data_IF_158910148745
#
_entry.id   IF_158910148745
#
_cell.length_a   1.000
_cell.length_b   1.000
_cell.length_c   1.000
_cell.angle_alpha   90.00
_cell.angle_beta   90.00
_cell.angle_gamma   90.00
#
_symmetry.space_group_name_H-M   'P 1'
#
loop_
_entity.id
_entity.type
_entity.pdbx_description
1 polymer ?
#
# COMPACT_ATOMS: atom_id res chain seq x y z
N UNK A 1 -4.02 18.85 -32.34
CA UNK A 1 -4.38 19.90 -33.45
C UNK A 1 -5.77 19.98 -33.50
N UNK A 2 -6.23 20.80 -34.53
CA UNK A 2 -7.87 21.03 -34.78
C UNK A 2 -8.36 21.26 -36.28
N UNK A 3 -8.91 20.35 -37.02
CA UNK A 3 -9.15 21.01 -38.29
C UNK A 3 -10.81 21.06 -37.82
N UNK A 4 -11.16 22.48 -38.90
CA UNK A 4 -12.47 23.03 -39.29
C UNK A 4 -12.96 22.59 -40.52
N UNK A 5 -14.41 22.56 -41.01
CA UNK A 5 -14.81 22.63 -41.79
C UNK A 5 -15.93 23.62 -41.86
N UNK A 6 -16.02 24.54 -42.88
CA UNK A 6 -16.57 25.49 -43.10
C UNK A 6 -18.34 25.90 -43.34
N UNK A 7 -19.03 24.62 -44.01
CA UNK A 7 -20.03 24.20 -44.93
C UNK A 7 -20.84 24.24 -43.80
N UNK A 8 -21.10 23.85 -42.66
CA UNK A 8 -22.35 23.93 -41.49
C UNK A 8 -22.73 25.51 -41.41
N UNK A 9 -21.60 26.10 -41.17
CA UNK A 9 -22.00 27.64 -40.92
C UNK A 9 -23.67 28.52 -41.19
N UNK A 10 -24.03 27.48 -42.66
CA UNK A 10 -25.15 27.88 -42.97
C UNK A 10 -26.44 28.19 -42.42
N UNK A 11 -26.36 26.98 -41.38
CA UNK A 11 -27.42 26.38 -40.66
C UNK A 11 -27.13 26.63 -38.92
N UNK A 12 -26.39 27.65 -38.89
CA UNK A 12 -26.26 28.09 -37.31
C UNK A 12 -25.50 27.08 -36.26
N UNK A 13 -25.23 25.96 -37.02
CA UNK A 13 -24.17 24.84 -35.97
C UNK A 13 -23.16 25.21 -36.46
N UNK A 14 -22.47 25.19 -35.44
CA UNK A 14 -20.66 25.04 -34.82
C UNK A 14 -20.05 23.61 -34.80
N UNK A 15 -19.67 22.55 -35.47
CA UNK A 15 -19.21 21.45 -35.48
C UNK A 15 -17.53 21.86 -35.47
N UNK A 16 -17.38 21.27 -34.07
CA UNK A 16 -15.74 21.23 -34.62
C UNK A 16 -15.23 19.35 -34.53
N UNK A 17 -14.90 19.10 -35.94
CA UNK A 17 -14.72 17.56 -36.14
C UNK A 17 -13.74 16.60 -35.57
N UNK A 18 -12.83 17.42 -35.18
CA UNK A 18 -12.14 16.59 -34.69
C UNK A 18 -10.92 17.62 -33.51
N UNK A 19 -10.88 17.06 -32.43
CA UNK A 19 -10.12 17.68 -31.60
C UNK A 19 -8.74 17.14 -30.81
N UNK A 20 -7.66 16.41 -31.20
CA UNK A 20 -6.31 16.03 -30.48
C UNK A 20 -5.72 16.28 -29.80
N UNK A 21 -5.38 16.30 -28.68
CA UNK A 21 -4.01 16.76 -27.49
C UNK A 21 -3.23 15.30 -27.54
N UNK A 22 -2.31 16.03 -27.85
CA UNK A 22 -0.52 14.84 -28.17
C UNK A 22 -0.12 15.02 -26.35
N UNK A 23 0.25 14.29 -26.14
CA UNK A 23 1.09 13.95 -25.01
C UNK A 23 0.66 14.83 -23.64
N UNK A 24 -0.52 15.18 -23.56
CA UNK A 24 -0.53 16.06 -22.46
C UNK A 24 -0.51 15.26 -21.07
N UNK A 25 0.43 16.38 -19.99
CA UNK A 25 0.26 15.93 -18.97
C UNK A 25 -0.08 16.37 -17.75
N UNK A 26 -1.62 15.79 -17.16
CA UNK A 26 -1.98 15.89 -16.38
C UNK A 26 -1.40 15.85 -15.06
N UNK A 27 -1.10 17.06 -14.50
CA UNK A 27 -1.18 16.66 -12.79
C UNK A 27 -2.04 17.30 -11.59
N UNK A 28 -2.63 16.29 -10.72
CA UNK A 28 -3.78 16.87 -9.87
C UNK A 28 -3.32 16.67 -8.44
N UNK A 29 -3.55 17.69 -7.51
CA UNK A 29 -3.01 17.79 -6.24
C UNK A 29 -4.70 17.44 -5.38
N UNK A 30 -4.48 16.32 -4.23
CA UNK A 30 -5.67 16.81 -3.31
C UNK A 30 -5.83 18.49 -2.84
N UNK A 31 -6.92 18.76 -2.48
CA UNK A 31 -7.58 19.78 -1.60
C UNK A 31 -6.89 19.70 -0.19
N UNK A 32 -7.05 20.85 0.44
CA UNK A 32 -6.93 20.85 2.06
C UNK A 32 -7.64 19.97 2.68
N UNK A 33 -8.82 19.53 2.54
CA UNK A 33 -9.77 18.43 2.98
C UNK A 33 -9.72 16.90 2.27
N UNK A 34 -8.18 16.39 1.47
CA UNK A 34 -8.19 15.32 1.25
C UNK A 34 -8.74 14.62 -0.25
N UNK A 35 -9.58 16.07 -1.09
CA UNK A 35 -10.57 15.64 -1.92
C UNK A 35 -9.86 15.72 -3.07
N UNK A 36 -10.36 14.92 -4.42
CA UNK A 36 -9.86 14.99 -5.51
C UNK A 36 -10.90 15.74 -6.76
N UNK A 37 -11.03 17.12 -6.54
CA UNK A 37 -11.74 18.21 -7.25
C UNK A 37 -11.30 19.03 -8.21
N UNK A 38 -12.46 18.01 -9.29
CA UNK A 38 -11.67 18.67 -10.79
C UNK A 38 -11.34 20.55 -10.43
N UNK A 39 -10.31 21.02 -11.35
CA UNK A 39 -10.40 22.66 -11.21
C UNK A 39 -11.49 23.06 -11.92
N UNK A 40 -12.33 24.23 -10.96
CA UNK A 40 -12.87 25.04 -11.22
C UNK A 40 -12.17 25.38 -12.45
N UNK A 41 -13.28 25.78 -13.92
CA UNK A 41 -12.28 26.58 -14.96
C UNK A 41 -13.06 27.79 -14.74
N UNK A 42 -12.01 28.47 -13.98
CA UNK A 42 -12.35 29.74 -13.81
C UNK A 42 -13.03 30.29 -15.33
N UNK A 43 -14.20 31.21 -15.06
CA UNK A 43 -15.02 31.71 -16.39
C UNK A 43 -13.80 33.17 -16.41
N UNK A 44 -13.01 32.86 -17.56
CA UNK A 44 -11.94 33.84 -17.93
C UNK A 44 -13.00 34.92 -18.40
N UNK A 45 -12.55 35.94 -18.08
CA UNK A 45 -13.55 37.48 -17.48
C UNK A 45 -13.20 38.12 -19.15
N UNK A 46 -13.99 37.84 -19.78
CA UNK A 46 -14.13 39.18 -21.13
C UNK A 46 -13.81 39.85 -20.76
N UNK A 47 -13.06 40.41 -21.10
CA UNK A 47 -12.26 41.77 -21.10
C UNK A 47 -12.70 42.66 -22.55
N UNK A 48 -14.43 43.12 -21.62
CA UNK A 48 -15.02 44.14 -22.58
C UNK A 48 -14.80 45.32 -21.85
N UNK A 49 -14.03 46.19 -22.82
CA UNK A 49 -13.60 47.80 -22.42
C UNK A 49 -14.91 48.53 -21.91
N UNK A 50 -14.70 49.31 -20.87
CA UNK A 50 -15.67 50.60 -20.26
C UNK A 50 -15.96 51.35 -21.48
N UNK A 51 -17.48 51.71 -21.49
CA UNK A 51 -17.73 53.10 -22.03
C UNK A 51 -19.11 53.31 -21.26
N UNK A 52 -19.24 54.45 -20.52
CA UNK A 52 -20.44 54.82 -19.71
C UNK A 52 -21.73 55.15 -21.12
N UNK A 53 -23.05 55.36 -20.80
CA UNK A 53 -23.65 55.68 -19.71
C UNK A 53 -25.32 55.19 -20.09
N UNK A 54 -26.38 55.66 -19.53
CA UNK A 54 -27.32 55.17 -19.04
C UNK A 54 -28.87 55.34 -19.53
N UNK A 55 -29.84 54.23 -19.89
CA UNK A 55 -31.00 54.42 -19.31
C UNK A 55 -31.84 53.77 -19.39
N UNK A 56 -32.98 53.18 -18.65
CA UNK A 56 -34.09 51.75 -17.93
C UNK A 56 -35.20 51.70 -19.19
N UNK A 57 -35.39 50.25 -19.32
CA UNK A 57 -37.02 50.45 -20.03
C UNK A 57 -37.45 49.32 -21.59
N UNK A 58 -36.85 48.22 -21.19
CA UNK A 58 -37.92 47.45 -21.35
C UNK A 58 -37.99 45.90 -21.55
N UNK A 59 -38.71 45.10 -21.00
CA UNK A 59 -38.92 43.21 -20.75
C UNK A 59 -38.98 43.39 -21.84
N UNK A 60 -37.92 42.65 -22.95
CA UNK A 60 -38.50 41.67 -24.49
C UNK A 60 -37.85 40.12 -23.77
N UNK A 61 -38.49 39.41 -24.12
CA UNK A 61 -38.52 37.75 -24.40
C UNK A 61 -36.96 37.68 -24.83
N UNK A 62 -36.17 36.74 -24.57
CA UNK A 62 -34.83 36.60 -24.73
C UNK A 62 -35.04 35.22 -25.54
N UNK A 63 -35.97 34.31 -26.37
CA UNK A 63 -35.35 33.44 -27.31
C UNK A 63 -34.49 32.98 -28.05
N UNK A 64 -34.05 31.81 -28.16
CA UNK A 64 -33.25 31.16 -28.85
C UNK A 64 -31.48 31.61 -28.87
N UNK A 65 -30.69 30.48 -28.10
CA UNK A 65 -30.29 29.77 -29.11
C UNK A 65 -28.09 30.36 -29.18
N UNK A 66 -27.96 30.03 -28.32
CA UNK A 66 -26.12 30.38 -28.40
C UNK A 66 -25.98 28.97 -29.02
N UNK A 67 -24.58 28.76 -29.92
CA UNK A 67 -24.67 27.74 -30.88
C UNK A 67 -24.16 26.64 -29.97
N UNK A 68 -24.73 25.69 -30.40
CA UNK A 68 -24.93 24.39 -29.79
C UNK A 68 -23.26 23.94 -29.92
N UNK A 69 -22.20 24.33 -29.04
CA UNK A 69 -21.07 23.41 -29.29
C UNK A 69 -20.72 22.24 -29.73
N UNK A 70 -20.44 21.49 -30.51
CA UNK A 70 -20.81 20.16 -31.27
C UNK A 70 -19.72 19.60 -31.58
N UNK A 71 -18.82 18.87 -30.39
CA UNK A 71 -17.18 18.25 -30.14
C UNK A 71 -17.28 16.63 -31.34
N UNK A 72 -17.03 17.10 -32.30
CA UNK A 72 -17.41 15.63 -33.05
C UNK A 72 -16.61 14.11 -32.81
N UNK A 73 -15.43 14.46 -32.54
CA UNK A 73 -14.32 13.67 -31.67
C UNK A 73 -13.69 14.05 -31.04
N UNK A 74 -13.23 13.51 -30.05
CA UNK A 74 -12.03 13.89 -29.13
C UNK A 74 -11.25 13.06 -28.94
N UNK A 75 -10.29 13.25 -29.41
CA UNK A 75 -8.41 12.23 -29.10
C UNK A 75 -7.48 12.70 -28.07
N UNK A 76 -7.27 11.84 -27.10
CA UNK A 76 -6.12 12.43 -26.29
C UNK A 76 -4.95 11.11 -26.65
N UNK A 77 -3.75 11.25 -27.27
CA UNK A 77 -2.57 10.38 -27.52
C UNK A 77 -1.70 10.44 -26.53
N UNK A 78 -1.05 9.41 -25.60
CA UNK A 78 0.30 9.24 -25.34
C UNK A 78 0.42 10.05 -23.70
N UNK A 79 -0.62 10.63 -23.62
CA UNK A 79 -1.02 11.46 -22.36
C UNK A 79 -0.09 10.43 -21.04
N UNK A 80 -0.26 11.63 -19.77
CA UNK A 80 0.53 11.11 -18.47
C UNK A 80 -0.64 11.62 -17.63
N UNK A 81 -1.10 10.80 -16.18
CA UNK A 81 -1.53 11.19 -15.52
C UNK A 81 -1.30 10.78 -13.79
N UNK A 82 -0.83 11.93 -13.22
CA UNK A 82 -0.21 11.77 -11.87
C UNK A 82 -1.48 12.27 -11.05
N UNK A 83 -1.74 11.63 -9.57
CA UNK A 83 -2.41 11.87 -8.49
C UNK A 83 -1.12 12.04 -7.63
N UNK A 84 -1.64 13.03 -6.51
CA UNK A 84 -0.82 13.12 -5.49
C UNK A 84 -1.58 13.77 -4.23
N UNK A 85 -1.65 12.70 -3.57
CA UNK A 85 -2.15 13.58 -1.76
C UNK A 85 -1.49 14.07 -1.30
N UNK A 86 -2.42 15.16 0.03
CA UNK A 86 -1.91 16.21 0.59
C UNK A 86 -0.99 16.52 1.12
N UNK A 87 -0.35 15.13 1.14
CA UNK A 87 1.31 14.73 1.88
C UNK A 87 2.16 15.30 0.12
N UNK A 88 1.88 14.96 -0.52
CA UNK A 88 2.67 15.06 -1.63
C UNK A 88 2.92 13.52 -2.32
N UNK A 89 2.34 12.40 -1.58
CA UNK A 89 2.81 11.21 -2.47
C UNK A 89 2.22 10.97 -3.31
N UNK A 90 2.69 10.00 -4.42
CA UNK A 90 1.82 9.73 -5.66
C UNK A 90 0.85 8.95 -5.57
N UNK A 91 -0.16 8.78 -5.51
CA UNK A 91 -1.30 7.74 -5.33
C UNK A 91 -1.41 7.31 -6.93
N UNK A 92 -2.02 8.18 -7.32
CA UNK A 92 -2.26 7.43 -8.71
C UNK A 92 -1.18 7.28 -10.10
N UNK A 93 -0.33 7.14 -11.22
CA UNK A 93 0.26 7.61 -11.90
C UNK A 93 -0.27 7.07 -13.40
N UNK A 94 -0.43 7.16 -14.30
CA UNK A 94 -0.89 6.36 -15.80
C UNK A 94 0.18 7.44 -16.76
N UNK A 95 0.84 5.99 -17.65
CA UNK A 95 1.22 6.86 -18.53
C UNK A 95 0.91 6.04 -20.14
N UNK A 96 0.99 6.21 -21.35
CA UNK A 96 0.50 6.23 -22.56
C UNK A 96 -0.63 6.43 -22.73
N UNK A 97 -1.52 6.86 -21.67
CA UNK A 97 -3.32 7.26 -21.56
C UNK A 97 -3.47 8.05 -23.17
N UNK A 98 -4.35 7.15 -23.66
CA UNK A 98 -4.74 7.23 -25.08
C UNK A 98 -6.32 7.32 -24.75
N UNK A 99 -7.04 8.48 -25.31
CA UNK A 99 -8.47 8.24 -25.45
C UNK A 99 -9.33 8.50 -26.57
N UNK A 100 -10.02 7.79 -26.59
CA UNK A 100 -10.92 8.01 -28.37
C UNK A 100 -12.39 8.63 -27.75
N UNK A 101 -13.17 9.75 -27.77
CA UNK A 101 -14.25 9.73 -27.54
C UNK A 101 -15.29 9.78 -28.92
N UNK A 102 -15.77 8.61 -28.90
CA UNK A 102 -16.51 8.36 -30.02
C UNK A 102 -18.57 9.13 -29.60
N UNK A 103 -18.67 9.58 -28.92
CA UNK A 103 -20.22 10.60 -28.72
C UNK A 103 -19.78 11.51 -27.75
N UNK A 104 -19.90 12.55 -28.11
CA UNK A 104 -20.16 13.52 -26.77
C UNK A 104 -20.90 14.42 -27.05
N UNK A 105 -21.79 14.61 -26.25
CA UNK A 105 -23.18 15.60 -26.17
C UNK A 105 -23.18 16.23 -24.49
N UNK A 106 -24.04 17.27 -24.65
CA UNK A 106 -24.27 18.26 -23.59
C UNK A 106 -24.00 17.59 -22.30
N UNK A 107 -24.51 16.02 -22.10
CA UNK A 107 -25.03 15.49 -20.98
C UNK A 107 -24.16 14.01 -20.66
N UNK A 108 -24.13 13.43 -22.16
CA UNK A 108 -23.26 11.88 -22.59
C UNK A 108 -22.15 11.86 -23.22
N UNK A 109 -21.01 11.50 -22.75
CA UNK A 109 -19.83 11.02 -23.20
C UNK A 109 -19.43 9.90 -23.14
N UNK A 110 -19.06 9.03 -24.09
CA UNK A 110 -18.62 7.76 -24.21
C UNK A 110 -17.81 7.40 -25.14
N UNK A 111 -16.83 6.75 -24.96
CA UNK A 111 -15.51 6.31 -25.56
C UNK A 111 -14.31 5.07 -25.32
N UNK A 112 -13.22 4.70 -26.16
CA UNK A 112 -12.48 3.71 -25.53
C UNK A 112 -11.10 4.83 -24.47
N UNK A 113 -10.73 4.31 -23.43
CA UNK A 113 -9.61 4.62 -22.95
C UNK A 113 -8.72 3.50 -23.39
N UNK A 114 -6.93 3.88 -23.43
CA UNK A 114 -6.20 3.08 -23.44
C UNK A 114 -5.14 3.29 -22.47
N UNK A 115 -4.51 2.47 -21.78
CA UNK A 115 -3.22 3.20 -20.72
C UNK A 115 -2.31 2.06 -20.69
N UNK A 116 -0.93 2.32 -21.36
CA UNK A 116 -0.12 1.31 -21.20
C UNK A 116 0.10 0.76 -19.94
N UNK A 117 0.39 1.56 -18.96
CA UNK A 117 0.76 1.19 -17.52
C UNK A 117 0.09 2.52 -16.49
N UNK A 118 -0.30 1.77 -15.70
CA UNK A 118 -1.03 2.33 -14.79
C UNK A 118 -0.27 1.69 -13.08
N UNK A 119 0.06 2.68 -12.18
CA UNK A 119 0.57 2.34 -11.08
C UNK A 119 -0.02 3.11 -9.66
N UNK A 120 -0.79 2.10 -9.12
CA UNK A 120 -1.44 2.86 -7.84
C UNK A 120 -1.19 2.11 -6.75
N UNK A 121 -1.24 3.47 -5.53
CA UNK A 121 -0.61 3.16 -4.25
C UNK A 121 0.65 2.29 -3.86
N UNK A 122 1.94 2.96 -5.02
CA UNK A 122 2.93 2.57 -5.65
C UNK A 122 3.54 1.16 -5.67
N UNK A 123 2.22 -0.21 -5.05
CA UNK A 123 2.66 -1.19 -5.70
C UNK A 123 1.55 -2.01 -6.50
N UNK A 124 0.61 -1.95 -6.89
CA UNK A 124 -0.42 -2.35 -7.81
C UNK A 124 -0.08 -2.24 -9.53
N UNK A 125 0.36 -2.46 -9.80
CA UNK A 125 0.91 -2.21 -11.48
C UNK A 125 -0.30 -2.65 -12.38
N UNK A 126 -0.58 -2.33 -13.33
CA UNK A 126 -1.52 -2.31 -14.50
C UNK A 126 -0.67 -2.20 -15.66
N UNK A 127 -1.00 -3.29 -16.75
CA UNK A 127 -0.52 -2.99 -18.26
C UNK A 127 -1.29 -3.14 -19.49
N UNK A 128 -1.54 -2.31 -19.83
CA UNK A 128 -2.52 -2.86 -21.45
C UNK A 128 -3.24 -2.39 -21.17
N UNK A 129 -4.30 -1.44 -20.20
CA UNK A 129 -5.58 -1.20 -19.74
C UNK A 129 -6.47 -0.37 -20.44
N UNK A 130 -7.61 -1.73 -21.24
CA UNK A 130 -8.20 -1.25 -22.05
C UNK A 130 -9.87 -1.12 -21.02
N UNK A 131 -10.66 0.11 -21.43
CA UNK A 131 -11.93 -0.04 -20.76
C UNK A 131 -12.60 0.96 -21.84
N UNK A 132 -13.86 0.55 -22.46
CA UNK A 132 -15.11 1.55 -22.82
C UNK A 132 -15.17 2.31 -21.78
N UNK A 133 -15.64 3.52 -21.79
CA UNK A 133 -16.21 4.66 -20.58
C UNK A 133 -17.63 5.17 -21.33
N UNK A 134 -18.57 5.19 -20.74
CA UNK A 134 -19.67 5.68 -20.48
C UNK A 134 -20.31 6.80 -19.52
N UNK A 135 -19.95 8.06 -19.38
CA UNK A 135 -20.28 8.84 -18.61
C UNK A 135 -21.68 9.41 -18.80
N UNK A 136 -22.51 9.49 -18.07
CA UNK A 136 -23.80 10.16 -18.22
C UNK A 136 -24.65 10.53 -17.49
N UNK A 137 -25.11 12.07 -17.54
CA UNK A 137 -25.93 13.28 -16.49
C UNK A 137 -25.11 12.68 -14.93
N UNK A 138 -23.55 12.33 -14.62
CA UNK A 138 -23.01 12.37 -13.25
C UNK A 138 -22.52 10.95 -12.87
N UNK A 139 -22.88 9.92 -13.78
CA UNK A 139 -22.99 8.62 -13.11
C UNK A 139 -21.33 8.12 -14.44
N UNK A 140 -20.30 7.64 -14.06
CA UNK A 140 -19.52 7.31 -14.88
C UNK A 140 -19.48 5.55 -14.61
N UNK A 141 -19.42 5.02 -15.83
CA UNK A 141 -19.64 3.45 -16.07
C UNK A 141 -18.28 2.76 -17.11
N UNK A 142 -17.77 1.82 -16.58
CA UNK A 142 -16.63 1.25 -17.07
C UNK A 142 -17.24 -0.23 -17.58
N UNK A 143 -18.33 -0.81 -18.38
CA UNK A 143 -18.95 -1.76 -18.65
C UNK A 143 -17.90 -2.91 -18.38
N UNK A 144 -16.79 -2.32 -19.09
CA UNK A 144 -15.58 -3.70 -18.97
C UNK A 144 -14.15 -2.84 -18.82
N UNK A 145 -13.45 -3.65 -18.28
CA UNK A 145 -12.32 -3.09 -18.31
C UNK A 145 -11.10 -4.64 -18.18
N UNK A 146 -10.19 -4.37 -18.96
CA UNK A 146 -9.54 -5.53 -19.81
C UNK A 146 -7.66 -4.71 -18.99
N UNK A 147 -7.11 -5.89 -18.81
CA UNK A 147 -5.59 -5.54 -18.38
C UNK A 147 -4.63 -6.65 -18.32
N UNK A 148 -3.40 -6.32 -18.16
CA UNK A 148 -2.32 -7.49 -17.14
C UNK A 148 -2.28 -6.86 -15.62
N UNK A 149 -2.07 -8.12 -15.10
CA UNK A 149 -2.02 -7.59 -13.98
C UNK A 149 -0.47 -8.87 -13.94
N UNK A 150 0.55 -8.80 -12.86
CA UNK A 150 2.04 -9.01 -13.17
C UNK A 150 2.01 -10.63 -14.20
N UNK A 151 1.77 -10.37 -15.47
CA UNK A 151 1.31 -11.02 -16.56
C UNK A 151 0.48 -11.88 -16.98
N UNK A 152 -0.47 -12.01 -15.88
CA UNK A 152 -1.97 -12.59 -16.20
C UNK A 152 -2.93 -11.57 -16.52
N UNK A 153 -4.02 -12.05 -17.07
CA UNK A 153 -5.39 -11.28 -17.54
C UNK A 153 -5.38 -10.68 -16.54
N UNK A 154 -6.33 -9.57 -16.27
CA UNK A 154 -7.19 -9.00 -15.36
C UNK A 154 -8.30 -8.54 -16.15
N UNK A 155 -9.66 -8.71 -15.24
CA UNK A 155 -10.69 -8.10 -15.85
C UNK A 155 -11.78 -7.22 -14.78
N UNK A 156 -12.27 -6.45 -15.23
CA UNK A 156 -13.09 -5.81 -14.06
C UNK A 156 -14.19 -4.88 -14.65
N UNK A 157 -15.45 -4.60 -14.04
CA UNK A 157 -16.25 -3.74 -14.24
C UNK A 157 -15.78 -2.45 -12.88
N UNK A 158 -16.86 -1.49 -13.41
CA UNK A 158 -16.48 0.11 -12.65
C UNK A 158 -18.14 1.06 -12.85
N UNK A 159 -18.72 1.12 -11.80
CA UNK A 159 -19.47 1.42 -11.57
C UNK A 159 -19.65 2.76 -10.64
N UNK A 160 -19.65 4.78 -10.70
CA UNK A 160 -19.85 5.52 -9.80
C UNK A 160 -20.03 6.59 -10.17
N UNK A 161 -20.44 7.65 -8.86
CA UNK A 161 -21.08 8.63 -9.14
C UNK A 161 -20.66 9.76 -8.48
N UNK A 162 -19.75 10.35 -9.22
CA UNK A 162 -18.74 11.33 -8.62
C UNK A 162 -19.03 12.44 -8.30
N UNK A 163 -20.38 13.15 -8.31
CA UNK A 163 -21.16 14.27 -8.41
C UNK A 163 -22.44 14.02 -7.57
N UNK A 164 -22.55 13.11 -7.50
CA UNK A 164 -23.53 12.86 -5.99
C UNK A 164 -23.23 12.77 -4.22
N UNK A 165 -23.53 12.91 -3.47
CA UNK A 165 -23.39 12.99 -1.93
C UNK A 165 -22.17 11.75 -1.60
N UNK A 166 -21.08 12.35 -1.19
CA UNK A 166 -20.05 10.93 -0.94
C UNK A 166 -19.48 10.45 -1.90
N UNK A 167 -20.08 10.54 -3.45
CA UNK A 167 -19.71 10.26 -4.78
C UNK A 167 -19.55 8.06 -4.54
N UNK A 168 -20.55 7.65 -4.32
CA UNK A 168 -21.07 6.41 -3.99
C UNK A 168 -20.36 5.18 -5.66
N UNK A 169 -19.61 4.52 -5.29
CA UNK A 169 -18.95 3.47 -6.35
C UNK A 169 -19.24 2.24 -6.15
N UNK A 170 -19.05 1.45 -6.94
CA UNK A 170 -19.26 -0.51 -7.25
C UNK A 170 -18.07 -0.28 -7.86
N UNK A 171 -17.46 -1.57 -8.01
CA UNK A 171 -16.44 -2.04 -8.77
C UNK A 171 -16.00 -3.54 -8.58
N UNK A 172 -15.92 -4.08 -9.35
CA UNK A 172 -15.77 -5.55 -9.52
C UNK A 172 -14.62 -5.75 -10.23
N UNK A 173 -13.49 -6.91 -10.12
CA UNK A 173 -12.47 -7.72 -10.23
C UNK A 173 -12.18 -8.43 -10.55
N UNK A 174 -11.48 -10.09 -11.26
CA UNK A 174 -11.33 -10.79 -11.21
C UNK A 174 -9.96 -10.67 -12.30
N UNK A 175 -8.87 -11.91 -11.74
CA UNK A 175 -7.64 -11.60 -12.25
C UNK A 175 -7.72 -13.31 -12.31
N UNK A 176 -6.30 -13.85 -13.42
CA UNK A 176 -6.11 -15.06 -13.41
C UNK A 176 -5.03 -15.16 -13.94
N UNK A 177 -3.91 -16.40 -13.78
CA UNK A 177 -2.70 -16.70 -14.02
C UNK A 177 -1.26 -15.46 -13.75
N UNK A 178 -1.95 -14.70 -12.70
CA UNK A 178 -1.06 -13.54 -12.68
C UNK A 178 0.54 -14.28 -11.81
N UNK A 179 1.49 -13.59 -12.22
CA UNK A 179 2.88 -14.46 -11.53
C UNK A 179 3.05 -13.67 -10.13
N UNK A 180 3.11 -15.12 -9.40
CA UNK A 180 3.10 -14.38 -7.63
C UNK A 180 5.01 -13.99 -7.30
N UNK A 181 5.84 -14.21 -8.39
CA UNK A 181 7.36 -13.69 -8.03
C UNK A 181 6.89 -12.23 -8.30
N UNK A 182 6.42 -11.82 -9.25
CA UNK A 182 5.90 -10.33 -9.24
C UNK A 182 5.22 -9.33 -8.29
N UNK A 183 4.09 -10.38 -7.84
CA UNK A 183 3.07 -9.60 -7.16
C UNK A 183 4.16 -9.53 -5.86
N UNK A 184 4.94 -10.77 -5.25
CA UNK A 184 5.40 -10.40 -4.50
C UNK A 184 6.34 -9.35 -4.77
N UNK A 185 6.96 -9.02 -5.43
CA UNK A 185 8.55 -7.95 -5.54
C UNK A 185 7.78 -7.12 -5.68
N UNK A 186 6.66 -6.46 -6.27
CA UNK A 186 6.05 -5.20 -6.64
C UNK A 186 5.09 -4.61 -4.66
N UNK A 187 5.09 -5.69 -4.17
CA UNK A 187 5.11 -5.34 -2.84
C UNK A 187 6.21 -5.49 -1.90
N UNK A 188 7.29 -5.11 -2.26
CA UNK A 188 8.81 -4.99 -1.77
C UNK A 188 9.18 -5.83 -1.31
N UNK A 189 9.14 -7.22 -1.53
CA UNK A 189 9.51 -8.71 -1.17
C UNK A 189 11.09 -8.97 -2.55
N UNK A 190 11.99 -9.94 -2.06
CA UNK A 190 13.24 -10.10 -2.48
C UNK A 190 12.94 -11.23 -3.74
N UNK A 191 12.81 -11.04 -4.78
CA UNK A 191 12.57 -11.65 -6.20
C UNK A 191 13.41 -13.19 -5.90
N UNK A 192 12.10 -13.89 -6.06
CA UNK A 192 11.67 -15.75 -5.97
C UNK A 192 12.04 -15.98 -4.58
N UNK A 193 11.87 -15.09 -3.90
CA UNK A 193 11.02 -15.31 -2.04
C UNK A 193 9.51 -15.89 -2.37
N UNK A 194 8.83 -15.52 -3.25
CA UNK A 194 7.73 -16.26 -3.27
C UNK A 194 7.67 -16.40 -5.37
N UNK A 195 6.87 -17.90 -5.55
CA UNK A 195 6.86 -18.07 -6.57
C UNK A 195 5.07 -18.88 -7.38
N UNK A 196 4.85 -19.02 -8.46
CA UNK A 196 3.62 -19.59 -8.31
C UNK A 196 2.92 -19.18 -9.25
N UNK A 197 1.15 -19.35 -9.09
CA UNK A 197 0.06 -18.63 -10.22
C UNK A 197 -0.73 -18.44 -9.52
N UNK A 198 -1.34 -17.43 -9.14
CA UNK A 198 -2.40 -16.33 -8.61
C UNK A 198 -3.48 -15.86 -9.32
N UNK A 199 -4.75 -16.38 -8.80
CA UNK A 199 -6.36 -16.08 -9.30
C UNK A 199 -7.12 -15.21 -8.18
N UNK A 200 -8.04 -14.75 -9.16
CA UNK A 200 -8.88 -14.04 -7.47
C UNK A 200 -9.85 -13.40 -7.86
N UNK A 201 -10.62 -13.14 -7.08
CA UNK A 201 -11.65 -11.84 -7.51
C UNK A 201 -12.44 -10.75 -6.29
N UNK A 202 -12.51 -9.61 -6.65
CA UNK A 202 -12.72 -8.80 -5.43
C UNK A 202 -14.22 -8.44 -6.12
N UNK A 203 -15.01 -7.93 -5.30
CA UNK A 203 -16.15 -6.98 -5.02
C UNK A 203 -16.08 -5.90 -4.21
N UNK A 204 -15.93 -5.06 -4.51
CA UNK A 204 -16.16 -3.45 -3.69
C UNK A 204 -16.99 -2.55 -3.70
N UNK A 205 -17.59 -1.75 -2.95
CA UNK A 205 -18.27 -0.50 -2.57
C UNK A 205 -17.92 0.38 -1.92
N UNK A 206 -18.31 1.76 -1.71
CA UNK A 206 -17.73 2.97 -1.20
C UNK A 206 -17.90 4.27 -1.86
N UNK A 207 -16.95 4.97 -0.72
CA UNK A 207 -17.47 6.61 -1.35
C UNK A 207 -16.02 6.97 -1.96
N UNK A 208 -16.14 7.59 -3.29
CA UNK A 208 -15.09 7.95 -3.85
C UNK A 208 -14.28 9.14 -2.68
N UNK A 209 -15.05 10.14 -2.17
CA UNK A 209 -14.68 11.16 -1.29
C UNK A 209 -13.97 10.45 0.09
N UNK A 210 -14.04 9.12 0.19
CA UNK A 210 -13.65 8.70 1.50
C UNK A 210 -12.92 7.08 0.76
N UNK A 211 -12.10 6.87 0.34
CA UNK A 211 -11.40 5.52 -0.15
C UNK A 211 -11.30 4.27 1.41
N UNK A 212 -11.29 4.92 2.11
CA UNK A 212 -11.42 4.15 3.50
C UNK A 212 -12.31 3.41 3.89
N UNK A 213 -13.33 4.02 3.78
CA UNK A 213 -14.80 3.23 3.50
C UNK A 213 -15.16 2.03 2.78
N UNK A 214 -13.87 2.33 1.51
CA UNK A 214 -14.20 0.88 0.96
C UNK A 214 -14.37 -0.49 1.38
N UNK A 215 -15.43 -1.02 1.32
CA UNK A 215 -15.88 -2.49 1.75
C UNK A 215 -16.35 -3.40 0.42
N UNK A 216 -16.04 -4.92 0.96
CA UNK A 216 -16.67 -6.16 0.08
C UNK A 216 -15.92 -7.23 -0.03
N UNK A 217 -16.07 -8.32 -0.70
CA UNK A 217 -15.93 -9.58 -0.62
C UNK A 217 -15.08 -9.86 -1.40
N UNK A 218 -13.78 -10.93 -1.33
CA UNK A 218 -12.73 -11.03 -2.03
C UNK A 218 -12.14 -12.43 -1.93
N UNK A 219 -11.97 -13.03 -3.13
CA UNK A 219 -11.26 -14.68 -3.29
C UNK A 219 -9.95 -14.43 -3.39
N UNK A 220 -9.45 -15.55 -3.42
CA UNK A 220 -8.03 -15.65 -3.63
C UNK A 220 -7.51 -17.01 -3.91
N UNK A 221 -7.32 -17.66 -4.95
CA UNK A 221 -6.24 -18.57 -5.52
C UNK A 221 -4.92 -18.31 -5.68
N UNK A 222 -4.03 -19.66 -5.32
CA UNK A 222 -2.80 -19.46 -5.70
C UNK A 222 -2.37 -21.25 -5.84
N UNK A 223 -1.70 -21.32 -6.85
CA UNK A 223 -1.16 -22.61 -7.92
C UNK A 223 0.36 -23.05 -7.61
N UNK A 224 1.12 -24.05 -7.42
CA UNK A 224 2.26 -24.83 -7.78
C UNK A 224 3.58 -23.13 -7.06
N UNK A 225 2.52 -23.08 -5.37
CA UNK A 225 3.39 -21.87 -4.57
C UNK A 225 4.37 -22.60 -4.82
N UNK A 226 5.42 -21.76 -4.27
CA UNK A 226 6.92 -22.01 -3.32
C UNK A 226 6.79 -20.48 -2.50
N UNK A 227 7.67 -21.12 -1.50
CA UNK A 227 7.91 -19.79 -0.36
C UNK A 227 9.02 -20.17 -0.03
N UNK A 228 9.62 -19.45 -0.19
CA UNK A 228 11.06 -19.66 0.30
C UNK A 228 12.35 -18.51 0.58
N UNK A 229 13.09 -19.01 2.13
CA UNK A 229 13.51 -18.03 2.54
C UNK A 229 12.68 -16.67 3.23
N UNK A 230 11.89 -17.04 3.90
CA UNK A 230 11.54 -16.06 4.53
C UNK A 230 10.96 -16.46 5.75
N UNK A 231 11.77 -16.10 6.91
CA UNK A 231 12.28 -16.15 8.20
C UNK A 231 11.39 -16.50 9.06
N UNK A 232 10.22 -16.14 8.79
CA UNK A 232 8.82 -16.61 9.53
C UNK A 232 8.59 -18.25 9.45
N UNK A 233 8.63 -18.39 8.04
CA UNK A 233 8.66 -20.05 8.12
C UNK A 233 9.72 -20.59 8.54
N UNK A 234 11.23 -20.29 8.30
CA UNK A 234 11.99 -20.77 8.72
C UNK A 234 12.00 -20.83 10.35
N UNK A 235 11.81 -19.85 11.07
CA UNK A 235 11.70 -20.33 12.52
C UNK A 235 10.66 -21.30 13.12
N UNK A 236 9.41 -21.18 12.89
CA UNK A 236 8.78 -21.97 12.33
C UNK A 236 9.26 -23.65 11.96
N UNK A 237 10.06 -24.11 10.98
CA UNK A 237 10.60 -24.71 10.77
C UNK A 237 11.46 -25.88 11.75
N UNK A 238 12.24 -24.96 12.24
CA UNK A 238 13.81 -25.10 13.24
C UNK A 238 13.15 -25.32 14.27
N UNK A 239 11.84 -24.87 14.99
CA UNK A 239 11.28 -24.87 15.91
C UNK A 239 10.37 -26.07 16.26
N UNK A 240 10.44 -26.96 15.10
CA UNK A 240 9.54 -28.00 14.97
C UNK A 240 10.14 -28.81 14.13
N UNK A 241 11.49 -28.87 14.19
CA UNK A 241 12.22 -29.84 13.16
C UNK A 241 11.50 -30.36 11.58
N UNK A 242 10.69 -29.02 11.39
CA UNK A 242 10.18 -29.70 9.82
C UNK A 242 10.97 -28.25 8.73
N UNK A 243 11.58 -29.60 7.90
CA UNK A 243 12.57 -28.83 6.83
C UNK A 243 11.52 -28.20 5.93
N UNK A 244 10.19 -29.05 5.01
CA UNK A 244 9.56 -28.41 4.16
C UNK A 244 8.70 -27.11 4.38
N UNK A 245 8.80 -26.06 5.74
CA UNK A 245 8.68 -24.62 5.90
C UNK A 245 9.65 -23.94 5.67
N UNK A 246 11.08 -24.25 5.41
CA UNK A 246 11.97 -23.78 5.35
C UNK A 246 11.81 -23.57 3.68
N UNK A 247 11.40 -24.73 2.66
CA UNK A 247 11.22 -24.56 0.95
C UNK A 247 9.30 -24.86 1.06
N UNK A 248 8.94 -24.57 1.45
CA UNK A 248 7.27 -24.20 1.23
C UNK A 248 6.67 -24.73 0.13
N UNK A 249 6.35 -25.30 -0.23
CA UNK A 249 5.42 -25.97 -1.55
C UNK A 249 4.30 -26.21 -1.20
N UNK A 250 3.67 -25.53 -2.02
CA UNK A 250 2.12 -25.28 -1.88
C UNK A 250 1.82 -26.12 -2.99
N UNK A 251 0.78 -27.34 -3.09
CA UNK A 251 0.26 -27.80 -4.35
C UNK A 251 -0.84 -26.74 -4.96
N UNK A 252 -1.62 -26.38 -3.58
CA UNK A 252 -2.68 -25.25 -3.66
C UNK A 252 -2.49 -24.35 -2.66
N UNK A 253 -2.80 -23.29 -2.71
CA UNK A 253 -3.38 -22.35 -1.39
C UNK A 253 -5.55 -21.56 -2.18
N UNK A 254 -5.79 -20.93 -0.93
CA UNK A 254 -7.05 -20.32 -1.24
C UNK A 254 -7.37 -19.67 -0.20
N UNK A 255 -7.80 -18.30 -0.38
CA UNK A 255 -8.40 -17.78 0.79
C UNK A 255 -9.53 -17.12 0.76
N UNK A 256 -10.55 -16.76 1.66
CA UNK A 256 -11.70 -15.77 1.24
C UNK A 256 -11.77 -14.63 2.07
N UNK A 257 -12.15 -13.42 2.03
CA UNK A 257 -11.44 -12.00 2.91
C UNK A 257 -12.56 -11.05 2.60
N UNK A 258 -12.36 -10.08 3.27
CA UNK A 258 -13.43 -9.09 3.28
C UNK A 258 -12.50 -7.67 3.33
N UNK A 259 -12.71 -7.05 2.71
CA UNK A 259 -12.06 -5.41 2.80
C UNK A 259 -13.27 -4.73 3.69
N UNK A 260 -12.92 -3.70 4.76
CA UNK A 260 -13.60 -2.74 5.59
C UNK A 260 -12.81 -2.52 6.48
N UNK A 261 -13.18 -1.72 7.23
CA UNK A 261 -13.03 -1.24 8.41
C UNK A 261 -11.26 -1.03 8.51
N UNK A 262 -10.42 -0.36 7.53
CA UNK A 262 -9.42 0.10 6.87
C UNK A 262 -8.41 -1.56 7.25
N UNK A 263 -8.88 -2.43 6.72
CA UNK A 263 -8.12 -3.64 7.10
C UNK A 263 -9.02 -4.88 5.64
N UNK A 264 -8.10 -5.98 6.02
CA UNK A 264 -8.33 -7.14 5.27
C UNK A 264 -8.21 -7.77 6.57
N UNK A 265 -9.97 -8.59 6.31
CA UNK A 265 -10.51 -9.66 7.44
C UNK A 265 -10.47 -10.70 6.60
N UNK A 266 -9.42 -11.81 6.84
CA UNK A 266 -9.27 -13.11 6.01
C UNK A 266 -9.79 -13.79 6.97
N UNK A 267 -11.23 -14.21 6.13
CA UNK A 267 -12.22 -15.14 6.29
C UNK A 267 -11.91 -16.46 7.00
N UNK A 268 -11.05 -17.18 6.14
CA UNK A 268 -10.49 -18.28 6.03
C UNK A 268 -9.56 -18.03 4.72
N UNK A 269 -8.04 -18.73 5.34
CA UNK A 269 -7.09 -18.96 4.30
C UNK A 269 -6.63 -20.38 4.91
N UNK A 270 -6.22 -21.33 3.77
CA UNK A 270 -5.91 -22.90 3.73
C UNK A 270 -4.41 -22.63 2.50
N UNK A 271 -3.80 -23.00 2.79
CA UNK A 271 -2.40 -23.39 2.39
C UNK A 271 -2.01 -25.10 2.14
N UNK A 272 -2.39 -25.86 1.22
CA UNK A 272 -1.60 -27.41 1.08
C UNK A 272 -0.66 -27.56 0.63
N UNK A 273 0.17 -28.54 1.05
CA UNK A 273 1.37 -28.79 0.56
C UNK A 273 1.26 -29.76 0.80
N UNK A 274 2.58 -30.83 1.01
CA UNK A 274 2.00 -32.50 0.26
C UNK A 274 1.89 -33.66 1.41
N UNK A 275 2.57 -32.92 2.47
CA UNK A 275 2.64 -33.59 3.88
C UNK A 275 1.81 -33.02 4.90
N UNK A 276 1.36 -31.66 4.97
CA UNK A 276 0.79 -30.36 5.71
C UNK A 276 0.12 -29.41 5.27
N UNK A 277 -0.75 -29.09 6.23
CA UNK A 277 -1.58 -27.43 5.72
C UNK A 277 -1.22 -26.69 6.66
N UNK A 278 -1.25 -25.36 6.32
CA UNK A 278 -1.46 -24.18 7.13
C UNK A 278 -3.12 -23.34 6.67
N UNK A 279 -3.88 -23.27 8.18
CA UNK A 279 -4.59 -22.99 8.43
C UNK A 279 -4.55 -21.39 8.57
N UNK A 280 -5.29 -20.19 8.45
CA UNK A 280 -5.61 -18.94 9.22
C UNK A 280 -6.73 -18.10 8.98
N UNK A 281 -7.13 -17.11 10.28
CA UNK A 281 -8.33 -16.25 9.91
C UNK A 281 -7.83 -15.27 10.67
N UNK A 282 -8.18 -14.13 10.63
CA UNK A 282 -7.94 -12.56 11.17
C UNK A 282 -8.29 -11.67 10.54
N UNK A 283 -6.83 -10.52 11.06
CA UNK A 283 -7.32 -9.18 10.10
C UNK A 283 -5.73 -9.03 9.71
N UNK A 284 -5.65 -8.06 8.70
CA UNK A 284 -4.10 -7.33 8.40
C UNK A 284 -4.40 -5.79 8.39
N UNK A 285 -4.32 -5.00 8.84
CA UNK A 285 -4.10 -3.66 8.71
C UNK A 285 -3.77 -3.29 7.33
N UNK A 286 -4.01 -2.12 6.65
CA UNK A 286 -3.37 -1.25 5.84
C UNK A 286 -2.04 -0.53 6.29
N UNK A 287 -2.38 0.10 7.60
CA UNK A 287 -0.91 0.27 8.60
C UNK A 287 -0.07 -1.06 8.87
N UNK A 288 -0.12 -1.84 7.93
CA UNK A 288 0.54 -3.05 7.51
C UNK A 288 0.55 -4.68 9.13
N UNK A 289 -0.18 -3.89 10.24
CA UNK A 289 -0.54 -4.80 11.33
C UNK A 289 -1.17 -5.78 10.79
N UNK A 290 -0.30 -6.86 11.85
CA UNK A 290 -0.98 -8.39 11.60
C UNK A 290 -1.65 -8.78 12.41
N UNK A 291 -2.73 -9.54 13.16
CA UNK A 291 -3.45 -10.43 14.39
C UNK A 291 -3.78 -11.69 13.24
N UNK A 292 -3.18 -12.57 13.23
CA UNK A 292 -4.48 -13.51 12.73
C UNK A 292 -4.08 -15.21 13.57
N UNK A 293 -5.11 -15.54 13.96
CA UNK A 293 -5.21 -16.90 14.59
C UNK A 293 -4.64 -18.29 13.42
N UNK A 294 -3.70 -19.04 13.71
CA UNK A 294 -2.91 -19.56 12.78
C UNK A 294 -3.31 -21.27 12.74
N UNK A 295 -3.33 -22.20 12.54
CA UNK A 295 -3.29 -23.53 12.29
C UNK A 295 -2.13 -24.21 11.39
N UNK A 296 -1.49 -24.81 12.27
CA UNK A 296 -0.92 -25.96 11.52
C UNK A 296 -1.39 -27.57 11.23
N UNK A 297 -1.85 -27.82 10.73
CA UNK A 297 -2.53 -29.52 10.51
C UNK A 297 -1.20 -30.29 10.00
N UNK A 298 -0.56 -31.25 10.72
CA UNK A 298 0.67 -32.30 10.11
C UNK A 298 -0.33 -33.57 9.35
N UNK A 299 0.03 -34.41 8.83
CA UNK A 299 -0.48 -35.82 7.90
C UNK A 299 0.72 -36.41 9.13
N UNK A 300 0.21 -38.16 9.64
CA UNK A 300 0.57 -38.85 10.64
C UNK A 300 2.05 -39.52 10.06
N UNK A 301 2.66 -39.06 8.95
CA UNK A 301 3.60 -39.36 8.50
C UNK A 301 4.81 -38.62 9.00
N UNK A 302 4.19 -37.86 8.60
CA UNK A 302 5.10 -35.99 9.39
C UNK A 302 5.26 -36.04 11.04
N UNK A 303 4.10 -36.65 11.12
CA UNK A 303 3.85 -36.50 12.95
C UNK A 303 4.88 -37.48 13.40
N UNK A 304 4.87 -37.93 12.81
CA UNK A 304 5.61 -39.73 13.17
C UNK A 304 7.52 -39.48 13.45
N UNK A 305 7.50 -38.26 12.76
CA UNK A 305 8.91 -38.04 12.67
C UNK A 305 9.51 -36.99 13.73
N UNK A 306 8.42 -36.17 14.01
CA UNK A 306 8.36 -35.65 15.12
C UNK A 306 9.04 -36.36 16.67
N UNK A 307 9.91 -35.40 17.18
CA UNK A 307 10.01 -35.84 18.89
C UNK A 307 8.91 -35.75 19.48
N UNK A 308 8.67 -36.87 20.11
CA UNK A 308 7.82 -37.54 20.64
C UNK A 308 6.90 -36.32 21.63
N UNK A 309 7.55 -35.43 22.59
CA UNK A 309 7.27 -33.99 22.83
C UNK A 309 6.25 -33.30 22.36
N UNK A 310 6.83 -33.03 21.01
CA UNK A 310 6.00 -32.21 20.18
C UNK A 310 4.73 -33.09 19.22
N UNK A 311 4.68 -34.29 19.45
CA UNK A 311 3.42 -34.80 18.79
C UNK A 311 2.39 -34.89 20.04
N UNK A 312 2.41 -34.55 21.42
CA UNK A 312 1.62 -34.41 22.19
C UNK A 312 1.04 -32.86 22.37
N UNK A 313 1.70 -31.99 21.39
CA UNK A 313 1.08 -31.03 21.39
C UNK A 313 0.22 -30.69 20.26
N UNK A 314 0.30 -31.67 19.57
CA UNK A 314 -0.96 -31.30 18.10
C UNK A 314 -2.50 -32.25 18.91
N UNK A 315 -3.10 -31.41 18.47
CA UNK A 315 -4.15 -31.99 18.90
C UNK A 315 -5.47 -33.06 18.10
N UNK A 316 -6.32 -33.60 18.54
CA UNK A 316 -6.96 -34.75 17.83
C UNK A 316 -7.23 -34.80 16.74
N UNK A 317 -6.82 -35.91 15.91
CA UNK A 317 -7.30 -36.06 14.05
C UNK A 317 -8.27 -35.21 13.67
N UNK A 318 -8.25 -34.54 12.94
CA UNK A 318 -9.54 -33.62 11.82
C UNK A 318 -8.92 -34.23 10.49
N UNK A 319 -9.87 -34.91 9.72
CA UNK A 319 -10.10 -35.14 8.58
C UNK A 319 -8.28 -36.05 8.16
N UNK A 320 -7.76 -36.71 9.16
CA UNK A 320 -6.44 -37.50 8.87
C UNK A 320 -5.54 -36.40 9.16
N UNK A 321 -5.65 -35.43 9.52
CA UNK A 321 -3.96 -34.67 10.16
C UNK A 321 -4.42 -33.73 11.75
N UNK A 322 -3.23 -33.91 12.58
CA UNK A 322 -3.42 -33.67 13.88
C UNK A 322 -2.99 -32.18 13.51
N UNK A 323 -3.64 -30.93 14.23
CA UNK A 323 -3.73 -29.61 13.99
C UNK A 323 -2.90 -29.26 15.93
N UNK A 324 -1.86 -27.76 15.37
CA UNK A 324 -1.20 -27.09 16.21
C UNK A 324 -2.04 -25.72 15.63
N UNK A 325 -2.56 -25.12 17.14
CA UNK A 325 -3.00 -23.97 16.63
C UNK A 325 -2.39 -23.22 17.45
N UNK A 326 -1.66 -22.00 16.93
CA UNK A 326 -0.67 -20.59 17.13
C UNK A 326 -1.54 -19.28 16.88
N UNK A 327 -0.94 -18.24 16.77
CA UNK A 327 -1.47 -16.92 17.07
C UNK A 327 0.32 -16.21 15.65
N UNK A 328 0.24 -15.50 15.07
CA UNK A 328 1.02 -14.65 14.35
C UNK A 328 0.78 -13.18 14.28
N UNK A 329 1.35 -12.69 14.84
CA UNK A 329 1.12 -10.80 14.90
C UNK A 329 2.65 -10.45 14.50
N UNK A 330 2.06 -9.06 14.57
CA UNK A 330 3.86 -7.83 14.21
C UNK A 330 3.00 -7.07 13.15
N UNK A 331 3.74 -7.02 12.08
CA UNK A 331 3.79 -6.19 11.06
C UNK A 331 4.48 -7.58 9.37
N UNK A 332 3.99 -6.83 8.10
CA UNK A 332 4.19 -7.63 7.30
C UNK A 332 5.54 -7.99 6.90
N UNK A 333 6.12 -7.13 7.13
CA UNK A 333 7.42 -7.50 7.01
C UNK A 333 8.57 -8.07 8.28
N UNK A 334 7.52 -8.00 9.66
CA UNK A 334 8.69 -8.90 10.63
C UNK A 334 7.40 -9.08 11.56
N UNK A 335 6.67 -10.48 11.01
CA UNK A 335 5.67 -11.79 11.51
C UNK A 335 6.43 -12.18 12.91
N UNK A 336 5.91 -12.18 13.78
CA UNK A 336 5.78 -12.78 15.07
C UNK A 336 5.15 -13.93 15.16
N UNK A 337 5.52 -15.15 16.12
CA UNK A 337 4.81 -16.02 16.77
C UNK A 337 4.76 -16.54 18.01
N UNK A 338 3.86 -16.81 18.80
CA UNK A 338 3.72 -17.32 20.08
C UNK A 338 3.77 -19.56 19.85
N UNK A 339 3.99 -19.53 18.58
CA UNK A 339 4.37 -20.90 18.35
C UNK A 339 5.00 -22.20 19.40
N UNK A 340 6.28 -21.65 20.10
CA UNK A 340 6.89 -22.14 20.74
C UNK A 340 6.61 -21.64 22.37
N UNK A 341 5.52 -20.81 22.80
CA UNK A 341 5.00 -20.69 23.92
C UNK A 341 3.85 -22.02 24.11
N UNK A 342 3.14 -21.95 22.67
CA UNK A 342 2.11 -23.00 23.16
C UNK A 342 2.73 -24.64 23.17
N UNK A 343 3.71 -24.84 22.46
CA UNK A 343 4.48 -26.36 22.36
C UNK A 343 5.28 -26.50 23.75
N UNK A 344 5.81 -25.32 24.48
CA UNK A 344 6.10 -25.62 25.99
C UNK A 344 4.81 -25.36 26.88
N UNK A 345 3.88 -24.80 26.61
CA UNK A 345 2.53 -24.06 27.66
C UNK A 345 1.88 -26.01 28.21
N UNK A 346 2.19 -27.24 27.29
CA UNK A 346 1.20 -28.47 27.68
C UNK A 346 2.33 -28.81 28.03
N UNK A 347 2.81 -28.80 29.90
CA UNK A 347 3.23 -29.67 30.48
C UNK A 347 4.69 -30.42 30.30
N UNK A 348 5.84 -29.73 30.20
CA UNK A 348 7.38 -29.91 30.59
C UNK A 348 7.50 -29.23 31.42
N UNK A 349 7.35 -29.52 32.78
CA UNK A 349 8.33 -28.98 33.58
C UNK A 349 9.83 -29.61 33.80
N UNK A 350 11.21 -28.72 33.76
CA UNK A 350 12.36 -28.99 33.97
C UNK A 350 13.05 -30.02 33.20
N UNK A 351 12.44 -31.15 32.13
CA UNK A 351 13.32 -31.86 31.43
C UNK A 351 13.47 -31.04 29.91
N UNK A 352 12.85 -29.94 29.73
CA UNK A 352 13.44 -28.89 28.49
C UNK A 352 14.14 -28.21 28.79
N UNK A 353 14.96 -27.88 30.33
CA UNK A 353 16.02 -26.64 30.28
C UNK A 353 17.46 -27.87 29.81
N UNK A 354 17.16 -29.40 29.93
CA UNK A 354 18.54 -30.16 29.35
C UNK A 354 18.35 -30.22 28.24
N UNK A 355 16.95 -30.39 27.68
CA UNK A 355 17.10 -30.07 25.97
C UNK A 355 17.72 -28.89 25.53
N UNK A 356 17.12 -27.62 26.19
CA UNK A 356 17.32 -26.53 25.73
C UNK A 356 18.96 -26.47 25.80
N UNK A 357 19.39 -26.32 26.56
CA UNK A 357 21.35 -26.48 27.43
C UNK A 357 22.00 -27.49 25.92
N UNK A 358 21.03 -28.58 25.73
CA UNK A 358 22.07 -29.45 24.76
C UNK A 358 22.19 -28.92 23.37
N UNK A 359 20.62 -28.54 22.65
CA UNK A 359 20.54 -27.71 21.50
C UNK A 359 21.04 -26.23 21.15
N UNK A 360 21.04 -25.17 22.12
CA UNK A 360 21.90 -23.95 22.83
C UNK A 360 23.20 -24.58 23.51
N UNK A 361 24.44 -24.57 23.16
CA UNK A 361 25.15 -24.73 23.75
C UNK A 361 25.91 -24.09 24.93
N UNK A 362 26.02 -24.51 26.14
CA UNK A 362 26.98 -24.67 26.97
C UNK A 362 27.13 -22.97 27.05
N UNK A 363 26.08 -22.02 28.06
CA UNK A 363 25.88 -20.88 28.57
C UNK A 363 27.64 -20.64 29.01
N UNK A 364 28.35 -19.62 28.64
CA UNK A 364 30.18 -19.74 28.92
C UNK A 364 29.50 -18.80 30.18
N UNK A 365 30.52 -18.53 31.08
CA UNK A 365 30.36 -18.85 32.47
C UNK A 365 31.06 -16.81 32.47
N UNK A 366 31.17 -16.63 31.12
CA UNK A 366 31.68 -15.10 30.60
C UNK A 366 30.97 -13.63 30.98
N UNK A 367 29.54 -14.34 30.54
CA UNK A 367 28.15 -13.49 30.21
C UNK A 367 27.67 -13.32 31.62
N UNK A 368 27.92 -14.18 32.73
CA UNK A 368 27.22 -14.03 34.35
C UNK A 368 27.91 -13.01 35.33
N UNK A 369 29.41 -13.08 34.76
CA UNK A 369 30.59 -12.09 35.56
C UNK A 369 30.41 -10.41 34.60
N UNK A 370 30.00 -10.61 33.34
CA UNK A 370 29.76 -9.26 32.96
C UNK A 370 28.33 -8.62 33.34
N UNK A 371 27.35 -9.43 33.77
CA UNK A 371 26.23 -8.50 34.05
C UNK A 371 26.30 -8.82 35.91
N UNK A 372 26.89 -9.40 36.75
CA UNK A 372 27.71 -8.59 37.88
C UNK A 372 28.55 -7.37 37.96
N UNK A 373 29.34 -7.64 36.92
CA UNK A 373 30.35 -6.19 36.68
C UNK A 373 29.67 -4.87 36.48
N UNK A 374 28.89 -5.00 35.61
CA UNK A 374 27.68 -3.82 34.93
C UNK A 374 26.43 -3.90 36.39
N UNK A 375 26.34 -4.47 37.02
CA UNK A 375 25.10 -4.05 38.08
C UNK A 375 26.27 -3.35 39.19
N UNK A 376 27.39 -3.91 39.06
CA UNK A 376 28.09 -3.04 40.13
C UNK A 376 28.44 -1.83 39.77
N UNK A 377 28.73 -1.71 38.53
CA UNK A 377 29.56 -0.11 38.54
C UNK A 377 28.05 0.71 38.34
N UNK A 378 26.68 0.07 38.31
CA UNK A 378 26.01 1.07 38.46
C UNK A 378 25.53 1.76 39.93
N UNK A 379 25.73 0.26 40.67
CA UNK A 379 25.13 0.94 42.00
C UNK A 379 27.04 1.65 42.91
N UNK A 380 28.36 1.68 42.32
CA UNK A 380 28.81 2.73 42.41
C UNK A 380 28.99 3.88 42.18
N UNK A 381 28.15 4.09 40.72
CA UNK A 381 27.95 5.48 39.97
C UNK A 381 26.39 6.05 40.51
N UNK A 382 25.57 5.59 41.03
CA UNK A 382 24.84 5.96 41.99
C UNK A 382 24.92 6.54 43.17
N UNK A 383 25.82 5.45 44.05
CA UNK A 383 26.56 6.21 45.23
C UNK A 383 27.47 7.12 45.56
N UNK A 384 28.04 7.39 44.19
CA UNK A 384 28.73 8.40 43.75
C UNK A 384 27.84 9.52 43.64
N UNK A 385 26.95 9.61 42.92
CA UNK A 385 25.58 10.41 42.13
C UNK A 385 25.32 10.87 44.15
N UNK A 386 24.87 10.07 44.51
CA UNK A 386 24.15 10.48 46.00
C UNK A 386 25.13 11.21 46.90
N UNK A 387 26.46 11.04 47.12
CA UNK A 387 27.56 11.39 47.88
C UNK A 387 27.72 13.26 47.11
N UNK A 388 27.72 13.22 45.52
CA UNK A 388 28.14 14.44 45.21
C UNK A 388 26.73 15.31 45.60
N UNK A 389 25.23 15.25 45.54
CA UNK A 389 24.38 15.46 46.02
C UNK A 389 23.95 16.14 47.78
N UNK A 390 24.66 15.33 48.72
CA UNK A 390 25.12 15.35 50.00
C UNK A 390 26.24 16.69 50.42
N UNK A 391 27.17 16.56 48.99
CA UNK A 391 28.36 17.69 49.60
C UNK A 391 27.83 18.87 49.01
N UNK A 392 26.65 18.81 47.59
CA UNK A 392 26.11 20.25 47.51
C UNK A 392 24.97 20.61 48.41
N UNK A 393 24.53 19.56 48.88
CA UNK A 393 23.39 19.89 50.10
C UNK A 393 24.04 20.64 51.30
N UNK A 394 25.23 20.30 51.68
CA UNK A 394 26.31 20.70 52.97
C UNK A 394 26.90 22.12 52.86
N UNK A 395 27.02 22.41 51.42
CA UNK A 395 27.92 23.54 50.92
C UNK A 395 26.55 25.18 50.81
N UNK A 396 25.38 24.83 51.19
CA UNK A 396 24.22 25.47 51.09
C UNK A 396 24.07 25.83 52.79
N UNK A 397 24.55 25.24 53.41
CA UNK A 397 23.97 25.66 54.74
C UNK A 397 25.04 26.22 56.05
N UNK A 398 25.80 26.46 55.45
CA UNK A 398 26.87 27.74 55.79
C UNK A 398 26.77 29.10 54.99
N UNK A 399 26.04 30.25 55.74
CA UNK A 399 25.38 31.16 54.88
C UNK A 399 26.40 32.58 55.66
N UNK A 400 26.23 33.26 54.36
CA UNK A 400 26.75 35.26 54.41
C UNK A 400 28.34 35.06 53.64
N UNK A 401 28.40 36.59 53.31
CA UNK A 401 27.45 37.24 52.24
C UNK A 401 28.72 37.65 50.76
N UNK A 402 27.88 38.12 49.90
CA UNK A 402 27.79 38.98 48.99
C UNK A 402 29.30 39.58 48.70
N UNK A 403 29.73 39.83 47.27
CA UNK A 403 29.89 40.92 46.15
C UNK A 403 29.29 41.13 44.38
N UNK A 404 29.09 41.97 43.98
CA UNK A 404 28.50 41.58 42.63
C UNK A 404 29.56 42.89 41.96
N UNK A 405 29.96 42.66 40.50
CA UNK A 405 30.20 43.92 39.30
C UNK A 405 31.24 42.40 38.57
N UNK A 406 30.92 43.22 37.17
CA UNK A 406 30.45 43.81 36.16
C UNK A 406 30.69 43.29 34.55
N UNK A 407 29.69 43.55 33.51
CA UNK A 407 29.79 44.13 32.34
C UNK A 407 30.60 43.08 31.19
N UNK A 408 30.16 42.37 30.08
CA UNK A 408 30.37 41.58 28.85
C UNK A 408 31.05 42.86 27.62
N UNK A 409 32.17 42.18 26.85
CA UNK A 409 31.48 42.07 25.40
C UNK A 409 32.67 41.06 25.02
N UNK A 410 32.50 40.76 22.96
CA UNK A 410 31.24 41.14 22.44
C UNK A 410 31.64 39.88 21.29
N UNK A 411 30.60 39.84 20.58
CA UNK A 411 30.57 38.38 19.01
C UNK A 411 31.46 38.90 17.44
N UNK A 412 31.94 37.34 17.57
CA UNK A 412 32.23 37.37 15.91
C UNK A 412 32.23 36.00 15.91
N UNK A 413 32.60 35.37 14.57
CA UNK A 413 31.91 35.65 13.23
C UNK A 413 31.46 34.27 12.36
N UNK A 414 31.09 34.02 11.15
CA UNK A 414 31.71 33.75 9.93
C UNK A 414 31.76 34.01 8.84
N UNK A 415 32.66 34.14 7.89
CA UNK A 415 32.70 34.92 6.22
C UNK A 415 32.75 33.64 5.43
N UNK A 416 32.14 33.75 4.19
CA UNK A 416 31.78 32.51 3.49
C UNK A 416 32.95 32.34 2.61
N UNK A 417 33.14 30.87 2.14
CA UNK A 417 33.65 30.13 1.11
C UNK A 417 33.70 29.82 -0.23
N UNK A 418 34.26 30.45 -1.27
CA UNK A 418 33.82 30.06 -2.54
C UNK A 418 34.83 28.96 -3.36
N UNK A 419 34.95 29.03 -4.57
CA UNK A 419 35.00 27.78 -5.28
C UNK A 419 35.65 26.70 -5.58
N UNK A 420 35.85 25.31 -5.63
CA UNK A 420 36.27 24.68 -6.37
C UNK A 420 36.69 24.38 -7.61
N UNK A 421 37.96 24.17 -8.41
CA UNK A 421 38.10 24.40 -9.32
C UNK A 421 38.40 22.74 -9.70
N UNK A 422 38.14 22.23 -11.35
CA UNK A 422 39.02 21.11 -12.04
C UNK A 422 39.72 21.02 -12.22
N UNK A 423 40.24 19.93 -12.79
CA UNK A 423 41.84 19.47 -13.06
C UNK A 423 41.67 17.84 -14.18
N UNK A 424 41.94 17.47 -15.73
CA UNK A 424 41.74 16.95 -16.28
C UNK A 424 43.44 15.82 -16.27
N UNK A 425 42.92 14.97 -17.04
CA UNK A 425 44.22 13.94 -17.00
C UNK A 425 45.68 13.90 -17.92
N UNK A 426 46.55 13.20 -17.67
CA UNK A 426 46.98 12.65 -19.14
C UNK A 426 47.43 11.21 -19.44
N UNK A 427 46.86 10.46 -20.33
CA UNK A 427 46.84 9.39 -21.02
C UNK A 427 48.15 9.40 -21.62
N UNK A 428 48.53 7.93 -21.25
CA UNK A 428 50.03 7.48 -22.63
C UNK A 428 50.12 5.64 -22.31
N UNK A 429 50.61 5.43 -23.37
CA UNK A 429 50.80 5.50 -24.70
C UNK A 429 49.41 4.75 -25.65
#
# INVERSE_FOLDING_TARGET
TASYRLLPLLIGKFTIPEISVDAPKLVWKQDAKGKWRLPKLEKVQSASSETSGPNPGQAKEKKEGGPVLDIARLQIKGGAVQLFDNDGKCTLACTGVSVTCTTVTGTKIEGLADIERLVWAESLVLENVRTPFVWNAGELTLPELTATLAGGPLRGKFKGRPKADNGPFEASFSFEKADLDRVATDAGWKPGQASGIGSGQLTVQGDLDDLDRASGPGQFQIRDGRFKQLEFFQNIGKALDIRELSDLRLKDGSGEFRLGDKKVHIEKMTLSALNLQLGAKGTVGFDQKVDLAAQLGLEEDLLKQLPELLRESFGKSVNGQRTLGFKVTGTTDQLRTNLLDQLIGQKVGRQFDDLLTGLFGTKNKDDEKKKEEEDRKKEEKKKKKEQEKAAAKAAIATGAPITANATPPPTATPRPAEPATATITPIKP
#
